data_IF_540338247373
#
_entry.id   IF_540338247373
#
_cell.length_a   1.000
_cell.length_b   1.000
_cell.length_c   1.000
_cell.angle_alpha   90.00
_cell.angle_beta   90.00
_cell.angle_gamma   90.00
#
_symmetry.space_group_name_H-M   'P 1'
#
loop_
_entity.id
_entity.type
_entity.pdbx_description
1 polymer ?
#
# COMPACT_ATOMS: atom_id res chain seq x y z
N UNK A 1 -17.08 28.40 22.94
CA UNK A 1 -16.55 27.42 23.74
C UNK A 1 -15.80 26.06 23.45
N UNK A 2 -15.10 25.75 23.70
CA UNK A 2 -14.35 24.41 23.03
C UNK A 2 -15.09 23.81 24.15
N UNK A 3 -15.27 22.25 23.02
CA UNK A 3 -15.78 21.36 23.44
C UNK A 3 -14.83 19.85 23.35
N UNK A 4 -14.99 19.35 24.78
CA UNK A 4 -14.72 17.49 24.45
C UNK A 4 -14.97 16.61 23.20
N UNK A 5 -16.39 16.81 23.34
CA UNK A 5 -16.62 15.97 22.51
C UNK A 5 -16.08 15.75 21.06
N UNK A 6 -16.28 17.52 20.35
CA UNK A 6 -15.64 17.68 20.01
C UNK A 6 -14.03 17.64 19.36
N UNK A 7 -13.29 17.40 20.53
CA UNK A 7 -12.05 17.51 20.06
C UNK A 7 -12.10 15.92 20.49
N UNK A 8 -12.90 15.22 20.92
CA UNK A 8 -13.08 14.00 20.86
C UNK A 8 -13.14 12.94 19.03
N UNK A 9 -13.70 13.72 18.95
CA UNK A 9 -14.03 13.75 16.76
C UNK A 9 -13.53 13.98 16.33
N UNK A 10 -12.88 15.06 16.56
CA UNK A 10 -11.40 15.73 15.55
C UNK A 10 -10.30 14.97 16.05
N UNK A 11 -10.27 14.37 16.86
CA UNK A 11 -9.46 13.60 17.20
C UNK A 11 -9.54 12.01 16.42
N UNK A 12 -10.15 11.30 16.20
CA UNK A 12 -11.37 10.42 15.94
C UNK A 12 -10.95 10.52 14.39
N UNK A 13 -11.41 11.28 13.77
CA UNK A 13 -11.86 11.54 11.91
C UNK A 13 -10.33 11.80 11.30
N UNK A 14 -9.25 12.42 12.44
CA UNK A 14 -7.78 12.48 12.29
C UNK A 14 -7.21 11.48 11.97
N UNK A 15 -7.63 10.46 13.13
CA UNK A 15 -6.84 9.23 13.43
C UNK A 15 -7.29 7.95 12.34
N UNK A 16 -8.32 8.63 11.86
CA UNK A 16 -8.95 7.06 10.63
C UNK A 16 -8.72 8.33 8.85
N UNK A 17 -7.73 9.21 9.54
CA UNK A 17 -7.11 9.72 8.15
C UNK A 17 -7.63 11.05 7.63
N UNK A 18 -9.12 11.44 7.92
CA UNK A 18 -9.38 12.68 7.40
C UNK A 18 -9.07 13.95 7.58
N UNK A 19 -9.24 15.12 7.42
CA UNK A 19 -8.99 16.54 8.20
C UNK A 19 -10.17 17.50 8.97
N UNK A 20 -9.96 16.74 9.56
CA UNK A 20 -11.22 17.68 10.06
C UNK A 20 -10.98 19.30 10.86
N UNK A 21 -9.45 19.87 10.31
CA UNK A 21 -8.98 20.80 10.68
C UNK A 21 -8.27 21.13 12.16
N UNK A 22 -8.11 21.86 13.39
CA UNK A 22 -7.18 22.44 14.32
C UNK A 22 -8.18 21.05 15.46
N UNK A 23 -7.67 20.48 15.97
CA UNK A 23 -8.05 19.62 16.87
C UNK A 23 -8.62 20.63 18.71
N UNK A 24 -9.18 21.67 18.42
CA UNK A 24 -9.57 22.49 18.84
C UNK A 24 -10.86 22.67 19.75
N UNK A 25 -11.90 21.66 19.64
CA UNK A 25 -13.00 21.51 20.13
C UNK A 25 -13.92 22.58 19.51
N UNK A 26 -13.67 23.20 18.48
CA UNK A 26 -14.50 23.71 17.57
C UNK A 26 -15.20 23.55 16.74
N UNK A 27 -16.54 23.24 16.59
CA UNK A 27 -17.15 22.25 15.77
C UNK A 27 -17.45 23.59 14.50
N UNK A 28 -16.25 23.74 13.84
CA UNK A 28 -16.22 24.41 12.65
C UNK A 28 -17.01 24.02 11.44
N UNK A 29 -17.01 24.49 9.87
CA UNK A 29 -17.24 24.36 9.03
C UNK A 29 -16.38 22.84 8.39
N UNK A 30 -14.96 23.30 8.26
CA UNK A 30 -14.44 21.74 8.74
C UNK A 30 -14.60 20.58 8.87
N UNK A 31 -14.56 20.59 10.55
CA UNK A 31 -15.45 19.46 11.14
C UNK A 31 -16.29 18.73 10.51
N UNK A 32 -17.32 19.57 10.29
CA UNK A 32 -19.14 19.19 9.89
C UNK A 32 -18.42 18.82 8.46
N UNK A 33 -18.22 19.16 7.49
CA UNK A 33 -17.96 18.95 6.17
C UNK A 33 -17.22 17.05 6.75
N UNK A 34 -16.16 17.20 7.06
CA UNK A 34 -15.68 15.83 7.30
C UNK A 34 -16.31 14.73 8.35
N UNK A 35 -16.57 15.06 9.19
CA UNK A 35 -17.88 14.38 9.82
C UNK A 35 -18.60 13.45 9.36
N UNK A 36 -19.66 14.41 7.94
CA UNK A 36 -20.44 14.18 7.12
C UNK A 36 -19.55 12.85 6.02
N UNK A 37 -18.65 13.22 5.15
CA UNK A 37 -17.91 12.94 4.51
C UNK A 37 -17.25 11.65 5.28
N UNK A 38 -16.89 11.04 6.56
CA UNK A 38 -16.80 9.71 7.12
C UNK A 38 -17.83 9.27 7.80
N UNK A 39 -19.09 9.97 7.66
CA UNK A 39 -20.51 9.00 7.92
C UNK A 39 -20.93 8.33 6.83
N UNK A 40 -20.59 8.85 5.11
CA UNK A 40 -20.73 8.61 4.14
C UNK A 40 -20.02 7.92 3.40
N UNK A 41 -18.98 7.33 4.21
CA UNK A 41 -17.83 6.28 3.70
C UNK A 41 -17.03 7.15 2.64
N UNK A 42 -16.97 8.44 2.71
CA UNK A 42 -15.86 8.76 1.26
C UNK A 42 -14.99 8.56 1.78
N UNK A 43 -14.33 7.90 0.70
CA UNK A 43 -12.63 8.15 0.33
C UNK A 43 -12.16 8.98 1.01
N UNK A 44 -10.86 8.38 1.69
CA UNK A 44 -10.10 9.77 2.30
C UNK A 44 -8.54 9.93 1.27
N UNK A 45 -8.27 10.58 0.34
CA UNK A 45 -7.25 11.04 -0.46
C UNK A 45 -5.97 10.71 0.50
N UNK A 46 -5.59 9.83 -0.52
CA UNK A 46 -3.75 9.63 -0.24
C UNK A 46 -3.19 11.08 0.55
N UNK A 47 -2.68 10.55 1.64
CA UNK A 47 -1.97 11.55 2.80
C UNK A 47 -0.69 11.32 1.79
N UNK A 48 -0.01 12.33 1.70
CA UNK A 48 1.71 12.64 1.60
C UNK A 48 2.36 11.88 3.05
N UNK A 49 2.74 11.11 2.85
CA UNK A 49 3.89 10.52 3.97
C UNK A 49 5.08 11.37 3.88
N UNK A 50 5.24 12.32 5.21
CA UNK A 50 6.36 12.57 5.29
C UNK A 50 7.67 12.07 4.74
N UNK A 51 8.53 12.21 4.47
CA UNK A 51 10.00 11.65 4.26
C UNK A 51 10.71 11.72 5.77
N UNK A 52 11.10 10.54 6.15
CA UNK A 52 11.72 9.75 7.71
C UNK A 52 13.32 9.91 7.59
N UNK A 53 13.75 9.98 5.92
CA UNK A 53 15.01 10.16 5.80
C UNK A 53 15.22 10.97 4.61
N UNK A 54 16.81 11.81 5.18
CA UNK A 54 16.90 12.52 3.39
C UNK A 54 17.66 11.50 2.29
N UNK A 55 17.66 10.05 2.70
CA UNK A 55 18.54 9.43 1.74
C UNK A 55 17.58 8.92 0.34
N UNK A 56 17.90 8.67 -0.55
CA UNK A 56 17.19 8.63 -1.90
C UNK A 56 17.64 7.38 -2.64
N UNK A 57 17.00 6.58 -2.94
CA UNK A 57 17.15 5.58 -4.01
C UNK A 57 16.71 6.21 -5.61
N UNK A 58 17.59 5.71 -6.73
CA UNK A 58 17.37 5.83 -7.40
C UNK A 58 17.20 4.84 -8.69
N UNK A 59 16.16 4.83 -9.48
CA UNK A 59 15.65 4.11 -10.39
C UNK A 59 16.20 3.70 -11.79
N UNK A 60 16.74 3.44 -12.30
CA UNK A 60 17.54 3.13 -13.62
C UNK A 60 18.43 4.07 -14.37
N UNK A 61 18.85 3.93 -15.16
CA UNK A 61 20.27 5.00 -15.84
C UNK A 61 19.37 6.45 -15.63
N UNK A 62 18.30 6.80 -15.89
CA UNK A 62 17.83 7.84 -15.78
C UNK A 62 17.10 8.28 -14.58
N UNK A 63 18.09 7.71 -13.40
CA UNK A 63 17.77 7.83 -11.79
C UNK A 63 16.49 8.65 -11.25
N UNK A 64 15.48 8.05 -11.86
CA UNK A 64 14.24 8.81 -11.20
C UNK A 64 14.43 8.20 -9.50
N UNK A 65 13.85 9.06 -8.92
CA UNK A 65 13.96 9.17 -7.14
C UNK A 65 12.14 8.09 -6.67
N UNK A 66 13.02 7.22 -6.03
CA UNK A 66 11.53 6.47 -6.08
C UNK A 66 11.12 7.16 -4.61
N UNK A 67 9.92 7.57 -4.10
CA UNK A 67 9.24 8.68 -3.90
C UNK A 67 7.61 7.51 -3.54
N UNK A 68 7.47 6.97 -4.20
CA UNK A 68 5.86 5.99 -3.86
C UNK A 68 6.35 4.56 -3.81
N UNK A 69 5.40 3.39 -2.65
CA UNK A 69 5.56 2.06 -2.53
C UNK A 69 4.08 1.98 -3.20
N UNK A 70 4.35 1.54 -3.71
CA UNK A 70 2.25 0.52 -4.81
C UNK A 70 2.70 -0.90 -4.63
N UNK A 71 1.13 -0.84 -3.39
CA UNK A 71 1.07 -2.37 -2.99
C UNK A 71 0.12 -3.14 -4.01
N UNK A 72 0.69 -4.42 -4.30
CA UNK A 72 0.01 -4.96 -5.13
C UNK A 72 -0.94 -6.70 -4.57
N UNK A 73 -1.58 -7.60 -4.76
CA UNK A 73 -1.75 -8.85 -4.92
C UNK A 73 -1.47 -9.58 -6.04
N UNK A 74 -1.38 -10.72 -5.85
CA UNK A 74 -1.11 -12.12 -7.15
C UNK A 74 -2.02 -12.49 -7.47
N UNK A 75 -3.46 -12.17 -7.08
CA UNK A 75 -4.90 -12.64 -7.48
C UNK A 75 -4.86 -14.34 -7.09
N UNK A 76 -3.99 -14.84 -6.32
CA UNK A 76 -3.82 -16.72 -6.13
C UNK A 76 -4.91 -16.31 -4.44
N UNK A 77 -5.24 -17.92 -4.69
CA UNK A 77 -6.17 -18.46 -4.10
C UNK A 77 -5.47 -18.57 -2.70
N UNK A 78 -6.04 -19.08 -1.30
CA UNK A 78 -5.37 -19.04 -0.30
C UNK A 78 -4.68 -20.67 0.16
N UNK A 79 -4.99 -21.30 -0.89
CA UNK A 79 -4.36 -22.64 -1.09
C UNK A 79 -2.83 -22.78 -1.93
N UNK A 80 -3.64 -21.80 -2.95
CA UNK A 80 -2.19 -21.69 -3.81
C UNK A 80 -0.77 -22.09 -3.46
N UNK A 81 -0.18 -23.03 -3.83
CA UNK A 81 1.29 -23.95 -3.66
C UNK A 81 1.37 -23.29 -1.73
N UNK A 82 0.34 -23.84 -1.87
CA UNK A 82 0.48 -24.19 0.26
C UNK A 82 1.39 -25.17 -0.07
N UNK A 83 2.57 -25.07 1.44
CA UNK A 83 3.48 -25.96 2.22
C UNK A 83 4.42 -25.53 1.13
N UNK A 84 4.52 -25.34 -0.26
CA UNK A 84 5.62 -24.70 -1.01
C UNK A 84 6.20 -23.10 -0.39
N UNK A 85 7.86 -22.93 0.07
CA UNK A 85 8.56 -21.76 0.34
C UNK A 85 8.67 -21.17 -0.37
N UNK A 86 8.61 -19.59 0.23
CA UNK A 86 8.62 -18.45 -0.74
C UNK A 86 9.49 -18.44 -2.13
N UNK A 87 10.27 -18.83 -1.15
CA UNK A 87 11.32 -19.18 -2.70
C UNK A 87 10.92 -19.55 -3.93
N UNK A 88 10.00 -20.65 -3.69
CA UNK A 88 9.58 -21.07 -4.89
C UNK A 88 8.43 -20.49 -5.60
N UNK A 89 7.46 -19.60 -4.34
CA UNK A 89 6.73 -18.87 -5.12
C UNK A 89 6.49 -18.07 -5.36
N UNK A 90 8.19 -17.21 -5.36
CA UNK A 90 8.21 -16.16 -6.12
C UNK A 90 9.06 -16.47 -7.55
N UNK A 91 9.84 -17.94 -7.63
CA UNK A 91 10.36 -18.67 -8.83
C UNK A 91 9.12 -18.44 -9.80
N UNK A 92 8.06 -18.78 -8.76
CA UNK A 92 6.18 -19.56 -9.69
C UNK A 92 6.19 -18.07 -10.70
N UNK A 93 5.97 -16.87 -9.74
CA UNK A 93 5.43 -16.07 -10.10
C UNK A 93 6.65 -14.83 -11.01
N UNK A 94 7.78 -15.26 -11.41
CA UNK A 94 8.80 -14.34 -12.19
C UNK A 94 8.79 -15.40 -13.46
N UNK A 95 8.30 -17.08 -12.92
CA UNK A 95 8.07 -17.81 -14.13
C UNK A 95 6.78 -17.40 -14.94
N UNK A 96 5.32 -17.00 -14.21
CA UNK A 96 4.30 -16.41 -15.39
C UNK A 96 4.80 -15.01 -15.74
N UNK A 97 5.51 -14.00 -15.06
CA UNK A 97 6.08 -12.89 -15.74
C UNK A 97 6.87 -13.02 -16.86
N UNK A 98 7.54 -14.15 -17.35
CA UNK A 98 8.17 -14.07 -18.16
C UNK A 98 7.71 -15.12 -19.19
N UNK A 99 6.92 -15.92 -19.50
CA UNK A 99 6.02 -16.38 -20.07
C UNK A 99 5.17 -15.00 -20.86
N UNK A 100 4.99 -14.49 -20.26
CA UNK A 100 4.26 -12.35 -21.19
C UNK A 100 4.92 -11.97 -21.34
N UNK A 101 6.42 -12.36 -21.50
CA UNK A 101 7.41 -11.90 -22.67
C UNK A 101 8.24 -10.83 -21.59
N UNK A 102 7.98 -10.66 -20.27
CA UNK A 102 8.82 -10.08 -19.29
C UNK A 102 10.31 -10.16 -19.14
N UNK A 103 10.99 -9.40 -18.78
CA UNK A 103 12.28 -9.43 -18.70
C UNK A 103 12.74 -10.48 -16.88
N UNK A 104 11.95 -9.88 -16.21
CA UNK A 104 11.79 -10.77 -14.60
C UNK A 104 10.28 -10.71 -14.30
N UNK A 105 10.67 -10.73 -13.09
CA UNK A 105 9.43 -10.85 -12.02
C UNK A 105 8.72 -8.65 -12.00
N UNK A 106 7.40 -8.69 -11.60
CA UNK A 106 7.58 -6.97 -12.12
C UNK A 106 7.63 -6.40 -10.94
N UNK A 107 7.85 -7.29 -9.62
CA UNK A 107 8.06 -6.83 -8.42
C UNK A 107 8.99 -6.25 -7.82
N UNK A 108 9.22 -5.80 -6.62
CA UNK A 108 10.56 -5.94 -5.94
C UNK A 108 10.19 -6.25 -4.53
N UNK A 109 9.43 -6.25 -4.00
CA UNK A 109 9.20 -7.62 -3.56
C UNK A 109 8.23 -8.16 -3.06
N UNK A 110 8.16 -9.43 -2.51
CA UNK A 110 6.44 -10.65 -2.47
C UNK A 110 7.18 -11.16 -1.41
N UNK A 111 5.39 -10.80 -0.97
CA UNK A 111 5.26 -11.25 0.55
C UNK A 111 4.11 -12.43 1.04
N UNK A 112 5.04 -13.38 1.43
CA UNK A 112 4.49 -14.86 1.38
C UNK A 112 2.94 -15.14 2.36
N UNK A 113 2.04 -15.46 2.53
CA UNK A 113 0.90 -15.83 3.46
C UNK A 113 1.52 -16.20 5.14
N UNK A 114 2.59 -16.78 5.10
CA UNK A 114 3.56 -17.06 6.39
C UNK A 114 3.95 -15.67 6.81
N UNK A 115 3.93 -14.38 6.12
CA UNK A 115 4.34 -13.18 6.74
C UNK A 115 5.93 -13.29 6.24
N UNK A 116 6.61 -14.10 5.16
CA UNK A 116 8.18 -14.25 4.74
C UNK A 116 8.06 -13.02 3.70
N UNK A 117 9.01 -12.82 3.49
CA UNK A 117 9.36 -11.52 2.78
C UNK A 117 10.47 -12.02 1.68
N UNK A 118 10.68 -11.88 0.15
CA UNK A 118 11.81 -12.46 -0.44
C UNK A 118 11.65 -11.07 -1.49
N UNK A 119 13.07 -10.73 -1.92
CA UNK A 119 12.88 -9.83 -2.94
C UNK A 119 12.94 -10.41 -4.34
N UNK A 120 11.87 -9.76 -5.09
CA UNK A 120 11.62 -10.04 -6.44
C UNK A 120 13.10 -8.89 -7.96
N UNK A 121 12.78 -8.03 -7.81
CA UNK A 121 14.09 -6.55 -8.91
C UNK A 121 14.34 -5.95 -7.43
N UNK A 122 15.55 -5.44 -7.86
CA UNK A 122 16.39 -4.60 -6.95
C UNK A 122 15.43 -3.35 -6.96
N UNK A 123 15.35 -2.54 -6.07
CA UNK A 123 14.72 -1.10 -5.69
C UNK A 123 15.48 -0.28 -6.86
N UNK A 124 16.66 -0.11 -7.33
CA UNK A 124 17.67 0.13 -7.80
C UNK A 124 17.15 0.30 -9.26
N UNK A 125 16.37 -1.02 -9.56
CA UNK A 125 15.84 -1.03 -10.92
C UNK A 125 14.32 -0.63 -11.27
N UNK A 126 14.13 -0.26 -12.37
CA UNK A 126 12.66 -0.33 -13.09
C UNK A 126 11.51 -1.03 -12.74
N UNK A 127 10.48 -1.05 -12.07
CA UNK A 127 9.59 -1.94 -11.87
C UNK A 127 8.89 -2.63 -12.77
N UNK A 128 7.88 -3.81 -13.29
CA UNK A 128 6.83 -3.53 -14.33
C UNK A 128 5.56 -4.40 -13.89
N UNK A 129 5.11 -2.77 -13.00
CA UNK A 129 4.13 -3.70 -11.91
C UNK A 129 2.84 -2.43 -12.13
N UNK A 130 2.95 -1.01 -12.78
CA UNK A 130 1.98 -0.67 -13.15
C UNK A 130 2.26 -0.34 -14.27
N UNK A 131 1.27 -0.32 -15.32
CA UNK A 131 1.64 0.51 -16.44
C UNK A 131 1.96 2.24 -16.65
N UNK A 132 2.67 2.33 -17.03
CA UNK A 132 2.79 4.42 -16.72
C UNK A 132 3.18 4.99 -15.37
N UNK A 133 3.11 4.01 -14.86
CA UNK A 133 3.35 4.26 -13.15
C UNK A 133 4.81 3.54 -12.33
N UNK A 134 5.69 2.87 -13.54
CA UNK A 134 6.84 1.82 -13.29
C UNK A 134 8.15 2.77 -12.82
N UNK A 135 8.48 3.91 -13.06
CA UNK A 135 9.45 4.97 -12.15
C UNK A 135 9.63 6.07 -11.13
N UNK A 136 10.10 5.46 -10.51
CA UNK A 136 10.22 6.29 -9.11
C UNK A 136 9.16 5.68 -8.25
N UNK A 137 8.85 4.38 -8.53
CA UNK A 137 8.14 3.50 -7.90
C UNK A 137 8.30 2.36 -7.27
N UNK A 138 8.01 1.76 -6.29
CA UNK A 138 8.48 0.52 -5.53
C UNK A 138 6.84 -0.64 -5.31
N UNK A 139 6.92 -1.04 -6.13
CA UNK A 139 5.93 -2.30 -6.29
C UNK A 139 6.05 -3.22 -5.10
N UNK A 140 5.36 -3.98 -4.09
CA UNK A 140 5.03 -4.95 -3.19
C UNK A 140 4.04 -5.82 -3.59
N UNK A 141 4.17 -7.04 -3.54
CA UNK A 141 2.96 -7.77 -4.06
C UNK A 141 2.74 -8.53 -2.96
N UNK A 142 1.31 -8.73 -2.44
CA UNK A 142 1.10 -9.88 -1.64
C UNK A 142 0.58 -11.23 -2.18
N UNK A 143 0.74 -12.32 -1.68
CA UNK A 143 0.35 -13.41 -2.17
C UNK A 143 -0.84 -13.73 -1.74
N UNK A 144 -2.02 -14.05 -2.22
CA UNK A 144 -3.25 -13.77 -2.29
C UNK A 144 -4.12 -13.20 -2.85
N UNK A 145 -5.29 -12.82 -2.52
CA UNK A 145 -6.45 -11.62 -3.44
C UNK A 145 -7.28 -12.14 -4.03
N UNK A 146 -7.35 -13.50 -4.67
CA UNK A 146 -8.36 -13.71 -6.07
C UNK A 146 -9.79 -13.33 -5.04
N UNK A 147 -10.89 -13.44 -5.54
CA UNK A 147 -12.09 -12.89 -5.72
C UNK A 147 -11.91 -11.92 -4.74
N UNK A 148 -11.10 -10.64 -4.37
CA UNK A 148 -11.21 -9.76 -3.84
C UNK A 148 -11.82 -8.82 -4.46
N UNK A 149 -12.61 -7.38 -3.98
CA UNK A 149 -13.24 -6.46 -4.18
C UNK A 149 -12.23 -5.35 -4.16
N UNK A 150 -12.16 -4.26 -5.11
CA UNK A 150 -11.47 -2.81 -4.74
C UNK A 150 -12.03 -2.28 -3.00
N UNK A 151 -12.40 -2.53 -2.44
CA UNK A 151 -12.63 -2.00 -0.94
C UNK A 151 -12.61 -3.06 -0.18
N UNK A 152 -12.55 -3.91 0.26
CA UNK A 152 -12.67 -5.08 0.84
C UNK A 152 -11.67 -5.23 2.01
N UNK A 153 -11.92 -5.37 3.13
CA UNK A 153 -11.43 -5.14 4.22
C UNK A 153 -10.16 -6.94 4.18
N UNK A 154 -9.05 -5.81 4.25
CA UNK A 154 -7.72 -6.58 3.93
C UNK A 154 -7.46 -8.10 4.29
N UNK A 155 -8.37 -8.00 5.93
CA UNK A 155 -8.55 -9.62 6.35
C UNK A 155 -8.94 -10.86 6.48
N UNK A 156 -10.09 -10.07 5.05
CA UNK A 156 -11.00 -11.32 4.01
C UNK A 156 -9.77 -12.26 3.28
N UNK A 157 -9.02 -11.84 2.71
CA UNK A 157 -7.84 -12.28 1.65
C UNK A 157 -6.45 -12.66 2.06
N UNK A 158 -5.90 -11.96 3.01
CA UNK A 158 -4.63 -11.76 3.60
C UNK A 158 -4.78 -11.98 4.77
N UNK A 159 -3.45 -12.36 6.00
CA UNK A 159 -3.01 -13.12 6.72
C UNK A 159 -2.75 -11.79 7.66
N UNK A 160 -3.22 -11.82 8.76
CA UNK A 160 -2.23 -11.08 9.91
C UNK A 160 -0.84 -10.66 10.01
N UNK A 161 -0.14 -12.02 9.37
CA UNK A 161 1.44 -11.72 9.63
C UNK A 161 1.72 -10.88 8.07
N UNK A 162 0.35 -11.35 6.97
CA UNK A 162 1.02 -10.36 5.53
C UNK A 162 0.56 -9.18 6.28
N UNK A 163 -0.35 -8.33 6.83
CA UNK A 163 -0.64 -7.03 7.05
C UNK A 163 0.23 -6.76 7.93
N UNK A 164 1.20 -7.00 9.17
CA UNK A 164 2.01 -6.50 9.79
C UNK A 164 3.50 -6.56 8.84
N UNK A 165 3.55 -7.68 8.47
CA UNK A 165 5.39 -7.92 7.61
C UNK A 165 4.99 -6.28 6.81
N UNK A 166 3.70 -6.17 5.51
CA UNK A 166 3.47 -5.12 4.83
C UNK A 166 3.81 -4.05 5.54
N UNK A 167 3.55 -3.37 6.78
CA UNK A 167 3.98 -2.31 6.93
C UNK A 167 5.66 -2.07 7.78
N UNK A 168 5.74 -3.41 8.05
CA UNK A 168 7.17 -3.48 8.51
C UNK A 168 8.38 -2.33 7.45
N UNK A 169 7.72 -3.77 5.83
CA UNK A 169 8.75 -3.45 5.16
C UNK A 169 7.89 -1.77 4.27
N UNK A 170 6.99 -1.34 4.55
CA UNK A 170 6.74 -0.02 4.29
C UNK A 170 7.70 1.12 4.90
N UNK A 171 8.11 0.82 6.24
CA UNK A 171 8.73 1.58 7.13
C UNK A 171 10.21 1.23 6.83
N UNK A 172 10.30 -0.09 7.01
CA UNK A 172 12.04 -0.36 6.36
C UNK A 172 12.60 0.39 4.92
N UNK A 173 11.58 0.52 3.74
CA UNK A 173 11.37 1.48 2.61
C UNK A 173 11.73 2.81 2.52
N UNK A 174 10.86 3.47 3.65
CA UNK A 174 10.92 4.70 3.88
C UNK A 174 12.17 5.26 4.73
N UNK A 175 12.89 4.59 5.67
CA UNK A 175 14.27 4.79 6.06
C UNK A 175 15.22 4.95 5.19
N UNK A 176 15.05 4.28 3.99
CA UNK A 176 15.93 4.06 3.06
C UNK A 176 15.93 5.23 1.87
N UNK A 177 14.68 5.65 1.50
CA UNK A 177 14.34 6.28 0.51
C UNK A 177 13.08 7.09 0.90
N UNK A 178 13.00 8.72 -0.15
CA UNK A 178 12.26 9.50 0.85
C UNK A 178 10.54 9.15 0.16
N UNK A 179 10.06 8.53 0.75
CA UNK A 179 8.42 7.78 0.60
C UNK A 179 7.48 8.89 0.90
N UNK A 180 6.62 9.29 -0.16
CA UNK A 180 5.71 10.37 0.06
C UNK A 180 4.71 9.83 -0.09
N UNK A 181 4.70 8.92 -0.68
CA UNK A 181 3.39 8.45 -1.20
C UNK A 181 3.07 6.83 -1.13
N UNK A 182 1.98 5.91 -0.30
CA UNK A 182 1.59 4.66 -0.38
C UNK A 182 0.64 4.61 -1.26
N UNK A 183 0.26 3.83 -1.78
CA UNK A 183 -0.80 3.36 -2.84
C UNK A 183 -1.43 1.80 -3.06
N UNK A 184 -2.57 1.72 -3.87
CA UNK A 184 -2.65 0.57 -4.28
C UNK A 184 -2.86 0.56 -5.74
N UNK A 185 -2.63 -0.64 -6.60
CA UNK A 185 -3.05 -0.09 -8.24
C UNK A 185 -4.17 -0.14 -8.79
N UNK A 186 -5.27 -0.43 -7.82
CA UNK A 186 -6.51 0.16 -8.25
C UNK A 186 -6.87 1.61 -8.42
N UNK A 187 -5.83 2.45 -7.31
CA UNK A 187 -5.87 3.50 -7.69
C UNK A 187 -5.10 4.42 -8.64
N UNK A 188 -4.76 3.65 -10.04
CA UNK A 188 -4.15 3.63 -11.20
C UNK A 188 -4.93 3.08 -11.95
N UNK A 189 -5.93 2.19 -12.04
CA UNK A 189 -6.44 1.17 -13.03
C UNK A 189 -7.40 0.77 -12.26
N UNK A 190 -8.35 0.37 -13.22
CA UNK A 190 -9.59 0.28 -13.05
C UNK A 190 -9.94 -1.71 -12.73
N UNK A 191 -9.06 -1.86 -11.65
CA UNK A 191 -8.61 -3.47 -11.06
C UNK A 191 -8.87 -3.15 -9.41
N UNK A 192 -9.66 -4.59 -9.22
CA UNK A 192 -9.47 -4.80 -7.44
C UNK A 192 -8.50 -4.79 -6.62
N UNK A 193 -7.18 -5.53 -7.43
CA UNK A 193 -6.09 -4.79 -6.74
C UNK A 193 -5.46 -3.90 -5.99
N UNK A 194 -5.17 -4.25 -4.66
CA UNK A 194 -4.37 -5.18 -3.79
C UNK A 194 -5.28 -6.26 -3.23
N UNK A 195 -7.25 -5.22 -3.68
CA UNK A 195 -8.33 -5.88 -2.87
C UNK A 195 -8.85 -5.38 -1.53
N UNK A 196 -7.70 -4.14 -1.58
CA UNK A 196 -8.62 -3.26 -0.37
C UNK A 196 -7.93 -1.81 -0.41
N UNK A 197 -8.79 -1.30 0.11
CA UNK A 197 -8.05 0.96 -0.36
C UNK A 197 -7.11 1.09 1.12
N UNK A 198 -5.64 0.59 -0.01
CA UNK A 198 -4.38 0.98 1.05
C UNK A 198 -4.15 2.48 1.53
N UNK A 199 -4.64 3.46 1.17
CA UNK A 199 -4.10 4.86 1.82
C UNK A 199 -5.63 4.93 3.18
N UNK A 200 -6.31 3.99 2.95
CA UNK A 200 -7.31 4.26 3.96
C UNK A 200 -6.36 2.96 5.48
N UNK A 201 -6.27 1.84 4.70
CA UNK A 201 -5.61 0.69 5.53
C UNK A 201 -4.50 0.84 6.36
N UNK A 202 -3.49 2.08 5.85
CA UNK A 202 -1.99 2.73 6.25
C UNK A 202 -2.04 3.35 7.06
N UNK A 203 -2.86 3.89 7.07
CA UNK A 203 -3.65 5.29 8.40
C UNK A 203 -4.16 4.65 9.46
N UNK A 204 -4.91 3.60 9.75
CA UNK A 204 -5.73 2.98 10.84
C UNK A 204 -5.01 2.36 11.82
N UNK A 205 -3.60 2.37 11.89
CA UNK A 205 -2.63 1.70 12.40
C UNK A 205 -2.18 2.53 13.35
#
# INVERSE_FOLDING_TARGET
MADENIRSIQTGLAGVGYSPGPIDGIDGPRTRATAVRWGQGAPVAARDVAPVTTSMIYQGSARYPAREIIVHCSATRPDWMDGDGIDAQVAEIRRWHRANGWRDIGYHWVLGRSGELRAGRRETEIGAHVVGRNNGTIGICLIGGFGSAETDRPEVHFTDRQLVQLRNQIEAISMRTQITTVSGHNQYAAKACPGFHVPTWFKGA
#
